data_IF_774990908134
#
_entry.id   IF_774990908134
#
_cell.length_a   1.000
_cell.length_b   1.000
_cell.length_c   1.000
_cell.angle_alpha   90.00
_cell.angle_beta   90.00
_cell.angle_gamma   90.00
#
_symmetry.space_group_name_H-M   'P 1'
#
loop_
_entity.id
_entity.type
_entity.pdbx_description
1 polymer ?
#
# COMPACT_ATOMS: atom_id res chain seq x y z
N UNK A 1 15.22 -11.26 -13.95
CA UNK A 1 14.30 -11.35 -13.43
C UNK A 1 15.00 -13.19 -13.01
N UNK A 2 14.24 -13.37 -11.36
CA UNK A 2 14.80 -14.59 -10.76
C UNK A 2 13.36 -15.11 -10.59
N UNK A 3 12.73 -15.88 -10.67
CA UNK A 3 11.83 -16.78 -10.72
C UNK A 3 11.46 -17.59 -9.85
N UNK A 4 11.30 -17.51 -8.01
CA UNK A 4 11.63 -18.40 -6.53
C UNK A 4 10.24 -19.53 -6.76
N UNK A 5 9.10 -19.47 -7.57
CA UNK A 5 7.90 -20.44 -6.91
C UNK A 5 7.31 -20.10 -5.76
N UNK A 6 6.81 -20.94 -5.46
CA UNK A 6 6.00 -21.08 -3.75
C UNK A 6 7.57 -21.19 -2.99
N UNK A 7 8.39 -19.51 -2.86
CA UNK A 7 9.12 -19.28 -2.09
C UNK A 7 9.52 -18.43 -1.22
N UNK A 8 8.45 -17.48 -0.68
CA UNK A 8 8.53 -15.95 -0.33
C UNK A 8 9.27 -15.91 0.93
N UNK A 9 9.76 -16.39 1.68
CA UNK A 9 10.55 -16.35 2.60
C UNK A 9 11.68 -16.34 2.00
N UNK A 10 12.50 -17.29 1.34
CA UNK A 10 13.53 -17.21 0.37
C UNK A 10 13.74 -16.19 -0.16
N UNK A 11 12.59 -15.83 -1.30
CA UNK A 11 12.59 -14.56 -2.18
C UNK A 11 13.21 -13.36 -1.35
N UNK A 12 12.27 -13.50 -0.01
CA UNK A 12 12.53 -11.69 0.49
C UNK A 12 13.91 -12.22 1.21
N UNK A 13 14.78 -13.26 1.81
CA UNK A 13 15.67 -13.40 2.21
C UNK A 13 17.07 -12.88 0.97
N UNK A 14 16.59 -13.27 -0.17
CA UNK A 14 17.52 -13.63 -1.08
C UNK A 14 17.79 -11.53 -1.39
N UNK A 15 16.66 -11.08 -1.45
CA UNK A 15 16.63 -9.63 -1.90
C UNK A 15 16.99 -8.74 -0.70
N UNK A 16 17.27 -9.62 0.52
CA UNK A 16 17.90 -9.08 1.63
C UNK A 16 19.49 -8.80 1.45
N UNK A 17 19.56 -10.40 0.85
CA UNK A 17 21.37 -10.54 0.56
C UNK A 17 22.10 -9.61 -0.80
N UNK A 18 20.99 -9.16 -1.46
CA UNK A 18 21.36 -8.62 -2.69
C UNK A 18 21.54 -6.95 -2.25
N UNK A 19 20.44 -6.37 -1.34
CA UNK A 19 21.07 -5.38 -0.73
C UNK A 19 22.13 -5.13 0.30
N UNK A 20 22.32 -5.85 1.04
CA UNK A 20 23.57 -5.92 1.91
C UNK A 20 24.58 -5.95 0.85
N UNK A 21 24.65 -6.49 -0.29
CA UNK A 21 26.10 -6.83 -1.34
C UNK A 21 26.19 -5.41 -1.71
N UNK A 22 25.08 -4.16 -1.65
CA UNK A 22 25.34 -3.16 -2.51
C UNK A 22 25.15 -3.15 -4.25
N UNK A 23 25.03 -2.12 -4.82
CA UNK A 23 24.98 -2.04 -6.49
C UNK A 23 24.10 -2.01 -7.21
N UNK A 24 23.29 -2.80 -6.49
CA UNK A 24 21.76 -3.03 -7.15
C UNK A 24 20.31 -2.57 -6.05
N UNK A 25 18.70 -2.40 -6.74
CA UNK A 25 17.95 -2.42 -5.74
C UNK A 25 17.25 -3.47 -6.09
N UNK A 26 17.13 -4.38 -5.00
CA UNK A 26 16.42 -5.46 -5.06
C UNK A 26 14.49 -5.08 -4.81
N UNK A 27 13.62 -5.47 -5.88
CA UNK A 27 12.37 -5.36 -5.49
C UNK A 27 11.41 -7.04 -5.61
N UNK A 28 10.71 -7.29 -4.57
CA UNK A 28 9.60 -8.86 -5.36
C UNK A 28 8.58 -9.04 -4.58
N UNK A 29 8.02 -9.42 -5.55
CA UNK A 29 6.60 -9.22 -5.30
C UNK A 29 5.70 -10.81 -5.07
N UNK A 30 4.64 -11.11 -4.11
CA UNK A 30 3.86 -12.17 -4.08
C UNK A 30 2.25 -11.38 -3.92
N UNK A 31 1.45 -12.54 -3.78
CA UNK A 31 -0.08 -11.38 -3.16
C UNK A 31 0.25 -11.50 -1.87
N UNK A 32 -0.72 -10.56 -1.20
CA UNK A 32 -0.56 -10.20 -0.04
C UNK A 32 -0.79 -10.60 1.25
N UNK A 33 -1.74 -11.69 1.13
CA UNK A 33 -1.98 -13.19 2.02
C UNK A 33 -0.72 -13.69 1.97
N UNK A 34 0.06 -13.96 1.46
CA UNK A 34 1.39 -14.80 1.36
C UNK A 34 2.33 -14.09 1.95
N UNK A 35 2.26 -12.61 2.35
CA UNK A 35 3.19 -12.05 3.19
C UNK A 35 3.55 -12.53 4.32
N UNK A 36 2.54 -13.81 5.11
CA UNK A 36 2.83 -14.40 6.55
C UNK A 36 3.65 -15.05 6.13
N UNK A 37 4.12 -15.86 4.95
CA UNK A 37 5.32 -16.37 4.94
C UNK A 37 6.51 -15.56 4.54
N UNK A 38 6.57 -14.39 4.22
CA UNK A 38 7.75 -13.38 3.98
C UNK A 38 8.20 -12.67 5.32
N UNK A 39 6.93 -12.14 5.95
CA UNK A 39 7.09 -11.31 7.24
C UNK A 39 8.69 -11.23 7.67
N UNK A 40 9.07 -12.48 8.34
CA UNK A 40 10.29 -12.45 9.06
C UNK A 40 11.55 -11.93 8.02
N UNK A 41 11.70 -12.24 7.05
CA UNK A 41 12.18 -11.83 6.34
C UNK A 41 12.33 -10.24 6.14
N UNK A 42 10.81 -9.67 5.97
CA UNK A 42 11.29 -8.33 6.10
C UNK A 42 11.59 -7.58 6.63
N UNK A 43 10.86 -8.12 8.15
CA UNK A 43 11.36 -7.57 9.62
C UNK A 43 12.94 -8.07 9.81
N UNK A 44 13.49 -8.88 9.12
CA UNK A 44 15.16 -8.34 9.38
C UNK A 44 15.62 -7.41 7.97
N UNK A 45 14.82 -7.26 6.73
CA UNK A 45 15.25 -5.61 6.18
C UNK A 45 15.39 -4.64 7.31
N UNK A 46 14.04 -4.42 7.87
CA UNK A 46 14.05 -3.53 8.77
C UNK A 46 15.30 -3.60 9.97
N UNK A 47 15.57 -4.15 10.57
CA UNK A 47 16.41 -4.76 11.81
C UNK A 47 17.88 -4.24 11.07
N UNK A 48 18.37 -4.49 9.86
CA UNK A 48 19.00 -4.35 8.85
C UNK A 48 19.15 -3.11 8.34
N UNK A 49 18.27 -2.06 8.71
CA UNK A 49 18.18 -0.97 7.63
C UNK A 49 17.95 -1.12 6.59
N UNK A 50 18.02 -2.05 5.67
CA UNK A 50 17.64 -2.80 4.31
C UNK A 50 16.42 -1.84 3.76
N UNK A 51 16.98 -1.02 2.27
CA UNK A 51 15.63 -0.77 1.55
C UNK A 51 15.19 -1.23 0.67
N UNK A 52 14.81 -2.60 0.93
CA UNK A 52 14.45 -3.62 -0.25
C UNK A 52 12.89 -3.20 -0.34
N UNK A 53 12.33 -3.45 -1.55
CA UNK A 53 10.79 -3.18 -2.04
C UNK A 53 10.13 -4.46 -2.03
N UNK A 54 9.14 -4.55 -1.47
CA UNK A 54 7.88 -5.65 -1.60
C UNK A 54 6.55 -4.99 -1.97
N UNK A 55 6.19 -5.41 -3.13
CA UNK A 55 5.27 -5.22 -4.09
C UNK A 55 4.27 -6.66 -3.57
N UNK A 56 3.01 -6.36 -2.85
CA UNK A 56 2.24 -7.46 -2.52
C UNK A 56 0.69 -6.95 -2.87
N UNK A 57 0.20 -7.41 -3.92
CA UNK A 57 -0.92 -7.52 -4.61
C UNK A 57 -1.77 -8.11 -3.93
N UNK A 58 -3.12 -7.88 -4.37
CA UNK A 58 -4.20 -8.49 -4.49
C UNK A 58 -4.58 -8.15 -2.40
N UNK A 59 -4.87 -6.80 -2.19
CA UNK A 59 -4.52 -6.37 -0.61
C UNK A 59 -5.94 -6.21 0.29
N UNK A 60 -6.87 -6.71 -0.89
CA UNK A 60 -8.37 -6.98 -0.45
C UNK A 60 -9.53 -7.50 -0.89
N UNK A 61 -10.70 -7.69 -0.26
CA UNK A 61 -11.75 -8.81 -0.94
C UNK A 61 -12.11 -8.89 -2.25
N UNK A 62 -11.47 -7.85 -2.76
CA UNK A 62 -11.22 -7.72 -4.30
C UNK A 62 -10.58 -8.44 -5.02
N UNK A 63 -10.10 -9.44 -4.14
CA UNK A 63 -9.24 -10.77 -5.00
C UNK A 63 -10.19 -11.22 -5.59
N UNK A 64 -11.65 -11.56 -5.48
CA UNK A 64 -12.65 -12.15 -6.02
C UNK A 64 -12.87 -13.44 -5.54
N UNK A 65 -12.75 -14.03 -6.75
CA UNK A 65 -13.41 -15.71 -6.99
C UNK A 65 -12.08 -17.21 -6.01
N UNK A 66 -10.93 -16.02 -5.66
CA UNK A 66 -9.73 -17.14 -5.07
C UNK A 66 -10.27 -17.28 -3.57
N UNK A 67 -11.39 -16.48 -3.26
CA UNK A 67 -12.14 -16.41 -1.78
C UNK A 67 -11.00 -16.09 -0.31
N UNK A 68 -12.04 -17.02 0.57
CA UNK A 68 -11.33 -15.98 1.74
C UNK A 68 -9.90 -16.75 2.36
N UNK A 69 -9.12 -17.58 1.53
CA UNK A 69 -7.79 -18.45 1.43
C UNK A 69 -6.88 -17.22 1.41
N UNK A 70 -7.11 -16.54 0.21
CA UNK A 70 -6.49 -15.22 -0.41
C UNK A 70 -7.11 -14.23 -0.15
N UNK A 71 -7.44 -13.77 0.73
CA UNK A 71 -7.93 -12.16 1.18
C UNK A 71 -7.10 -12.07 2.21
N UNK A 72 -6.13 -10.88 2.61
CA UNK A 72 -5.74 -10.20 3.54
C UNK A 72 -6.47 -9.65 4.14
N UNK A 73 -6.43 -9.51 5.66
CA UNK A 73 -7.60 -8.89 6.63
C UNK A 73 -6.25 -8.06 7.50
N UNK A 74 -5.75 -8.73 8.58
CA UNK A 74 -5.06 -8.39 9.55
C UNK A 74 -3.44 -8.00 8.83
N UNK A 75 -2.98 -8.29 7.53
CA UNK A 75 -2.11 -7.54 7.49
C UNK A 75 -1.47 -6.29 7.27
N UNK A 76 -2.28 -5.48 7.14
CA UNK A 76 -1.94 -3.84 6.95
C UNK A 76 -1.62 -3.69 8.31
N UNK A 77 -2.13 -4.04 9.62
CA UNK A 77 -1.66 -3.74 10.56
C UNK A 77 -0.80 -4.51 10.86
N UNK A 78 -0.48 -5.47 10.59
CA UNK A 78 0.97 -6.66 10.97
C UNK A 78 2.06 -5.92 10.24
N UNK A 79 2.06 -4.70 9.11
CA UNK A 79 3.23 -4.37 8.87
C UNK A 79 3.46 -2.67 9.46
N UNK A 80 2.51 -2.59 9.66
CA UNK A 80 2.47 -0.65 10.11
C UNK A 80 2.95 -1.39 11.38
N UNK A 81 2.26 -2.17 12.62
CA UNK A 81 2.69 -1.82 13.83
C UNK A 81 4.36 -2.81 13.60
N UNK A 82 5.18 -3.01 12.46
CA UNK A 82 6.35 -3.40 12.61
C UNK A 82 7.61 -2.08 12.59
N UNK A 83 8.39 -1.79 13.84
CA UNK A 83 9.31 -1.18 13.76
C UNK A 83 9.97 -1.03 12.15
N UNK A 84 10.20 0.25 11.99
CA UNK A 84 11.33 0.41 10.95
C UNK A 84 10.95 -0.38 9.31
N UNK A 85 9.18 -0.69 9.40
CA UNK A 85 8.82 -0.78 7.82
C UNK A 85 7.83 0.25 7.27
N UNK A 86 7.93 0.79 6.17
CA UNK A 86 7.18 1.69 5.70
C UNK A 86 6.05 1.04 4.90
N UNK A 87 4.94 0.77 5.38
CA UNK A 87 4.04 0.24 4.48
C UNK A 87 2.66 1.40 3.64
N UNK A 88 2.79 1.06 2.58
CA UNK A 88 1.95 2.23 0.99
C UNK A 88 0.97 1.00 0.83
N UNK A 89 -0.03 1.83 0.70
CA UNK A 89 -1.91 1.57 0.16
C UNK A 89 -2.40 2.17 -0.75
N UNK A 90 -1.85 2.45 -2.00
CA UNK A 90 -2.28 3.36 -2.75
C UNK A 90 -3.38 3.56 -3.67
N UNK A 91 -4.53 4.64 -3.32
CA UNK A 91 -5.87 4.39 -4.14
C UNK A 91 -5.62 4.58 -5.63
N UNK A 92 -4.70 4.68 -6.60
CA UNK A 92 -4.57 4.99 -8.09
C UNK A 92 -3.37 4.80 -8.67
N UNK A 93 -2.95 5.36 -10.07
CA UNK A 93 -1.61 5.10 -10.34
C UNK A 93 -1.13 6.36 -10.27
N UNK A 94 -1.29 7.41 -9.94
CA UNK A 94 -0.53 8.62 -9.49
C UNK A 94 -0.12 8.65 -7.84
N UNK A 95 -0.44 8.30 -7.14
CA UNK A 95 -0.30 7.46 -5.51
C UNK A 95 0.72 6.12 -5.72
N UNK A 96 0.37 5.52 -6.39
CA UNK A 96 1.11 4.27 -6.67
C UNK A 96 2.53 5.25 -7.20
N UNK A 97 2.65 6.22 -8.37
CA UNK A 97 3.85 6.45 -8.36
C UNK A 97 5.07 7.24 -7.51
N UNK A 98 3.82 7.59 -6.47
CA UNK A 98 4.67 8.73 -5.52
C UNK A 98 4.85 7.33 -4.18
N UNK A 99 4.34 6.32 -3.85
CA UNK A 99 4.80 5.54 -2.93
C UNK A 99 6.51 4.48 -3.64
N UNK A 100 6.38 4.49 -4.92
CA UNK A 100 7.11 4.06 -5.80
C UNK A 100 8.81 5.04 -5.71
N UNK A 101 8.38 6.32 -5.85
CA UNK A 101 9.47 7.49 -5.75
C UNK A 101 9.95 7.28 -4.22
N UNK A 102 8.98 7.21 -3.08
CA UNK A 102 9.56 7.43 -1.97
C UNK A 102 10.16 6.08 -1.30
N UNK A 103 9.78 4.87 -1.57
CA UNK A 103 10.44 3.68 -1.73
C UNK A 103 11.65 3.22 -2.53
N UNK A 104 11.90 3.89 -3.43
CA UNK A 104 13.12 3.86 -4.07
C UNK A 104 14.17 5.05 -3.40
N UNK A 105 13.53 6.17 -3.04
CA UNK A 105 14.63 7.17 -2.17
C UNK A 105 14.68 6.56 -0.76
N UNK A 106 13.99 6.06 -0.14
CA UNK A 106 14.13 5.48 1.13
C UNK A 106 15.56 4.05 1.10
N UNK A 107 16.22 3.95 1.47
CA UNK A 107 17.29 3.25 0.88
C UNK A 107 17.97 2.28 2.47
N UNK A 108 17.15 2.75 3.71
CA UNK A 108 17.62 2.51 4.84
C UNK A 108 16.01 1.67 6.05
N UNK A 109 15.41 1.78 4.73
CA UNK A 109 14.02 1.10 5.44
C UNK A 109 13.00 0.47 4.61
N UNK A 110 12.92 -1.00 4.70
CA UNK A 110 11.81 -1.78 3.11
C UNK A 110 10.49 -0.68 3.35
N UNK A 111 10.21 -1.29 2.32
CA UNK A 111 9.08 -0.28 2.10
C UNK A 111 8.20 -1.58 1.08
N UNK A 112 6.76 -1.69 1.73
CA UNK A 112 5.92 -2.68 1.20
C UNK A 112 4.93 -1.66 0.92
N UNK A 113 4.21 -2.71 -0.47
CA UNK A 113 3.12 -1.39 -1.11
C UNK A 113 2.52 -2.92 -1.49
N UNK A 114 1.06 -2.29 -0.92
CA UNK A 114 0.10 -2.98 -1.28
C UNK A 114 -0.80 -2.70 -2.06
N UNK A 115 -0.99 -3.37 -3.27
CA UNK A 115 -1.69 -3.25 -4.18
C UNK A 115 -3.20 -3.65 -5.06
N UNK A 116 -4.27 -3.05 -5.44
CA UNK A 116 -5.47 -4.35 -5.39
C UNK A 116 -5.38 -5.09 -7.12
N UNK A 117 -5.84 -5.86 -6.56
CA UNK A 117 -6.37 -6.49 -8.24
C UNK A 117 -6.87 -6.14 -9.16
N UNK A 118 -8.07 -5.21 -8.92
CA UNK A 118 -8.92 -3.91 -8.89
C UNK A 118 -8.17 -3.33 -10.33
N UNK A 119 -9.64 -2.90 -11.08
CA UNK A 119 -8.94 -1.77 -11.94
C UNK A 119 -9.69 -0.40 -11.19
N UNK A 120 -8.53 0.33 -10.92
CA UNK A 120 -9.10 1.72 -10.26
C UNK A 120 -9.12 2.99 -10.71
N UNK A 121 -9.72 4.27 -10.40
CA UNK A 121 -9.87 5.05 -11.10
C UNK A 121 -9.19 5.90 -10.98
N UNK A 122 -8.23 6.90 -11.87
CA UNK A 122 -7.52 7.75 -11.36
C UNK A 122 -8.75 8.77 -10.63
N UNK A 123 -8.14 9.23 -9.87
CA UNK A 123 -8.95 10.90 -9.33
C UNK A 123 -8.18 12.29 -9.65
N UNK A 124 -8.75 13.00 -9.78
CA UNK A 124 -7.73 14.22 -10.30
C UNK A 124 -7.13 14.68 -9.28
N UNK A 125 -7.73 14.75 -8.07
CA UNK A 125 -7.44 15.62 -6.88
C UNK A 125 -5.87 14.86 -5.86
N UNK A 126 -5.61 13.02 -6.48
CA UNK A 126 -4.53 12.66 -6.30
C UNK A 126 -3.39 13.30 -6.58
N UNK A 127 -2.44 13.86 -5.60
CA UNK A 127 -1.09 14.64 -5.93
C UNK A 127 0.14 13.78 -5.21
N UNK A 128 0.91 14.99 -5.04
CA UNK A 128 2.46 14.32 -4.43
C UNK A 128 2.00 14.25 -2.95
N UNK A 129 1.11 15.25 -2.41
CA UNK A 129 0.43 15.26 -0.57
C UNK A 129 0.61 13.59 -0.28
N UNK A 130 0.39 12.68 -1.23
CA UNK A 130 0.29 11.36 -0.60
C UNK A 130 1.61 11.25 -0.13
N UNK A 131 2.59 11.54 -0.11
CA UNK A 131 3.75 11.74 0.29
C UNK A 131 3.76 11.84 1.73
N UNK A 132 3.13 12.39 2.81
CA UNK A 132 2.85 13.14 3.33
C UNK A 132 2.20 11.58 4.51
N UNK A 133 1.86 10.99 4.03
CA UNK A 133 1.12 9.60 4.65
C UNK A 133 -0.42 9.84 4.89
N UNK A 134 -1.00 10.68 5.26
CA UNK A 134 -2.65 11.46 5.28
C UNK A 134 -2.59 12.61 4.77
N UNK A 135 -3.74 12.84 3.78
CA UNK A 135 -3.79 14.18 2.88
C UNK A 135 -5.38 14.45 3.10
N UNK A 136 -5.70 15.83 2.93
CA UNK A 136 -7.35 16.04 2.29
C UNK A 136 -7.55 15.88 0.87
N UNK A 137 -7.63 14.80 0.67
CA UNK A 137 -8.40 14.71 -0.54
C UNK A 137 -9.31 15.48 -1.31
N UNK A 138 -10.62 15.86 -1.47
CA UNK A 138 -11.19 16.88 -1.48
C UNK A 138 -12.30 16.98 -0.25
N UNK A 139 -12.99 17.89 -0.12
CA UNK A 139 -14.16 18.85 0.45
C UNK A 139 -14.98 19.25 -0.40
N UNK A 140 -16.27 18.00 0.35
CA UNK A 140 -17.90 18.02 -0.57
C UNK A 140 -18.94 18.90 -0.16
N UNK A 141 -18.57 20.29 -0.66
CA UNK A 141 -19.42 21.76 0.34
C UNK A 141 -18.60 22.21 1.03
N UNK A 142 -18.93 23.29 1.69
CA UNK A 142 -18.44 24.32 2.63
C UNK A 142 -19.01 23.57 4.00
N UNK A 143 -17.84 24.13 5.16
CA UNK A 143 -17.92 23.60 6.52
C UNK A 143 -18.78 22.30 6.83
N UNK A 144 -17.62 21.36 6.38
CA UNK A 144 -17.93 19.72 6.67
C UNK A 144 -18.55 19.46 7.70
N UNK A 145 -19.43 18.75 8.22
CA UNK A 145 -19.71 18.14 9.26
C UNK A 145 -19.34 16.43 9.74
N UNK A 146 -18.60 15.98 8.65
CA UNK A 146 -17.84 14.56 8.68
C UNK A 146 -17.10 14.50 7.75
N UNK A 147 -15.99 13.76 8.88
CA UNK A 147 -14.63 13.28 8.03
C UNK A 147 -14.62 12.18 7.30
N UNK A 148 -14.73 11.68 6.03
CA UNK A 148 -14.47 10.25 5.64
C UNK A 148 -12.97 9.55 5.40
N UNK A 149 -12.15 8.90 5.98
CA UNK A 149 -11.16 8.48 5.93
C UNK A 149 -10.95 7.19 5.48
N UNK A 150 -9.81 7.14 4.23
CA UNK A 150 -10.01 5.82 3.29
C UNK A 150 -9.03 5.64 2.48
N UNK A 151 -7.85 4.37 2.80
CA UNK A 151 -7.09 4.39 1.73
C UNK A 151 -7.30 3.11 1.01
N UNK A 152 -6.41 3.17 -0.12
CA UNK A 152 -6.53 2.13 -1.40
C UNK A 152 -7.51 1.84 -2.32
N UNK A 153 -7.80 0.79 -2.58
CA UNK A 153 -9.16 0.62 -3.15
C UNK A 153 -10.62 1.51 -2.79
N UNK A 154 -10.40 1.61 -1.39
CA UNK A 154 -11.93 1.95 -0.46
C UNK A 154 -11.78 3.67 -0.89
N UNK A 155 -10.65 4.13 -1.02
CA UNK A 155 -10.41 5.74 -1.26
C UNK A 155 -12.06 6.13 -2.43
N UNK A 156 -11.84 5.18 -3.71
CA UNK A 156 -12.68 5.30 -4.98
C UNK A 156 -14.04 5.40 -4.16
N UNK A 157 -14.49 4.02 -3.30
CA UNK A 157 -15.65 3.99 -3.08
C UNK A 157 -16.35 5.68 -1.60
N UNK A 158 -15.44 5.80 -1.34
CA UNK A 158 -15.76 6.98 -0.05
C UNK A 158 -16.03 8.18 -1.34
N UNK A 159 -15.26 8.45 -2.02
CA UNK A 159 -15.69 9.38 -2.97
C UNK A 159 -17.01 9.75 -3.26
N UNK A 160 -17.53 7.88 -3.74
CA UNK A 160 -18.70 7.99 -4.49
C UNK A 160 -19.98 8.38 -3.56
N UNK A 161 -19.35 7.93 -2.07
CA UNK A 161 -20.26 8.31 -0.93
C UNK A 161 -20.16 9.75 -0.07
N UNK A 162 -19.00 10.45 -0.61
CA UNK A 162 -19.31 11.86 -0.30
C UNK A 162 -19.91 12.78 -1.00
N UNK A 163 -19.74 11.76 -2.79
CA UNK A 163 -21.22 12.86 -3.78
C UNK A 163 -22.34 12.47 -3.27
N UNK A 164 -22.99 11.46 -2.76
CA UNK A 164 -24.05 11.02 -3.02
C UNK A 164 -24.89 11.57 -1.12
N UNK A 165 -23.72 11.74 -0.40
CA UNK A 165 -24.05 12.45 0.60
C UNK A 165 -24.54 14.34 0.57
N UNK A 166 -23.76 14.96 -0.15
CA UNK A 166 -23.79 16.00 -0.38
C UNK A 166 -25.18 16.18 -1.35
N UNK A 167 -25.48 15.10 -2.44
CA UNK A 167 -26.91 15.67 -2.84
C UNK A 167 -28.40 15.61 -1.61
N UNK A 168 -27.47 14.85 -0.74
CA UNK A 168 -28.60 14.92 0.52
C UNK A 168 -28.20 16.29 1.42
N UNK A 169 -27.15 17.18 1.00
CA UNK A 169 -26.97 18.58 1.85
C UNK A 169 -25.94 18.20 3.27
N UNK A 170 -25.47 17.30 2.86
CA UNK A 170 -24.25 16.54 3.71
C UNK A 170 -22.68 16.93 3.65
N UNK A 171 -22.51 18.21 3.97
CA UNK A 171 -21.22 18.33 3.70
C UNK A 171 -19.91 17.26 4.54
N UNK A 172 -18.82 16.75 3.52
CA UNK A 172 -17.96 15.63 4.07
C UNK A 172 -16.40 16.36 3.16
N UNK A 173 -15.89 15.97 4.34
CA UNK A 173 -13.94 15.73 4.03
C UNK A 173 -13.37 14.47 3.67
N UNK A 174 -13.28 14.26 2.89
CA UNK A 174 -12.39 13.10 2.05
C UNK A 174 -11.07 13.17 2.69
N UNK A 175 -10.36 12.43 3.07
CA UNK A 175 -8.95 12.43 3.66
C UNK A 175 -8.16 10.79 3.02
N UNK A 176 -7.65 10.55 2.24
CA UNK A 176 -6.65 9.31 1.75
C UNK A 176 -5.54 9.20 2.42
N UNK A 177 -5.28 8.23 3.03
CA UNK A 177 -4.35 7.49 4.41
C UNK A 177 -3.72 6.36 3.61
#
# INVERSE_FOLDING_TARGET
NIHFGVREHAMAAICNGISLHGGLLPYCATFFVFSDYLKPAVRLSALMNQGVIYVLTHDSIGVGEDGPTHEPIEHLAMFRSTPNVSMYRPCDAKETAYAWISALKNRKTPSCLALTRQKLTNLEETSAESLKGGYVLKDFGKDFEMIIIASGSEVGLAYKVCEKLLEENICTRLVSM
#
